data_IF_558821285035
#
_entry.id   IF_558821285035
#
_cell.length_a   1.000
_cell.length_b   1.000
_cell.length_c   1.000
_cell.angle_alpha   90.00
_cell.angle_beta   90.00
_cell.angle_gamma   90.00
#
_symmetry.space_group_name_H-M   'P 1'
#
loop_
_entity.id
_entity.type
_entity.pdbx_description
1 polymer ?
#
# COMPACT_ATOMS: atom_id res chain seq x y z
N UNK A 1 -3.54 -9.86 13.99
CA UNK A 1 -2.64 -10.63 12.25
C UNK A 1 -1.74 -9.32 12.31
N UNK A 2 -0.58 -9.38 11.38
CA UNK A 2 -0.20 -8.07 9.98
C UNK A 2 -0.47 -8.35 9.14
N UNK A 3 -0.93 -7.25 8.67
CA UNK A 3 -1.03 -7.23 6.85
C UNK A 3 -0.55 -5.94 6.63
N UNK A 4 0.21 -6.41 5.71
CA UNK A 4 0.63 -5.47 4.57
C UNK A 4 -0.32 -4.70 3.82
N UNK A 5 -0.37 -3.12 4.31
CA UNK A 5 -1.29 -2.81 3.05
C UNK A 5 -0.52 -1.81 2.07
N UNK A 6 -0.64 -1.47 1.12
CA UNK A 6 -0.32 -0.21 0.49
C UNK A 6 -0.69 0.50 0.08
N UNK A 7 -0.29 1.50 -1.07
CA UNK A 7 -0.56 2.85 -0.87
C UNK A 7 -1.70 2.89 -2.02
N UNK A 8 -2.05 2.28 -2.53
CA UNK A 8 -3.20 2.05 -3.58
C UNK A 8 -4.44 2.10 -2.47
N UNK A 9 -4.61 0.92 -1.79
CA UNK A 9 -5.21 0.29 -0.44
C UNK A 9 -5.58 1.54 0.05
N UNK A 10 -4.44 2.63 1.41
CA UNK A 10 -4.40 4.04 1.78
C UNK A 10 -4.86 4.80 0.82
N UNK A 11 -4.95 5.24 -0.22
CA UNK A 11 -5.77 5.95 -0.85
C UNK A 11 -6.98 5.94 -1.04
N UNK A 12 -7.04 4.64 -1.57
CA UNK A 12 -8.63 4.47 -1.04
C UNK A 12 -9.57 5.07 0.16
N UNK A 13 -9.23 4.54 0.94
CA UNK A 13 -9.79 5.30 2.57
C UNK A 13 -9.54 6.59 2.73
N UNK A 14 -8.68 6.79 2.26
CA UNK A 14 -8.11 8.79 2.29
C UNK A 14 -8.83 9.57 1.77
N UNK A 15 -9.31 9.23 0.38
CA UNK A 15 -10.28 9.73 -0.53
C UNK A 15 -11.52 9.46 -0.41
N UNK A 16 -12.38 8.01 0.25
CA UNK A 16 -13.43 7.66 0.54
C UNK A 16 -14.20 6.87 -0.89
N UNK A 17 -13.27 6.39 -1.56
CA UNK A 17 -13.51 5.26 -2.90
C UNK A 17 -14.57 4.10 -2.03
N UNK A 18 -14.61 3.63 -3.21
CA UNK A 18 -15.89 2.71 -2.98
C UNK A 18 -15.42 1.34 -2.36
N UNK A 19 -14.26 0.64 -1.81
CA UNK A 19 -14.06 0.00 -1.16
C UNK A 19 -13.30 0.23 0.21
N UNK A 20 -13.37 1.37 0.59
CA UNK A 20 -12.98 2.01 2.00
C UNK A 20 -13.82 1.34 3.08
N UNK A 21 -14.80 0.84 2.43
CA UNK A 21 -15.57 0.39 4.19
C UNK A 21 -15.14 -1.31 3.87
N UNK A 22 -15.12 -1.89 2.68
CA UNK A 22 -14.56 -3.16 3.16
C UNK A 22 -12.82 -3.31 3.17
N UNK A 23 -12.06 -2.24 3.32
CA UNK A 23 -10.86 -1.91 3.64
C UNK A 23 -10.88 -2.03 5.18
N UNK A 24 -11.71 -1.06 5.74
CA UNK A 24 -11.77 -0.90 7.15
C UNK A 24 -12.37 -2.15 7.73
N UNK A 25 -13.19 -2.67 7.25
CA UNK A 25 -13.64 -4.65 7.38
C UNK A 25 -12.48 -5.12 7.96
N UNK A 26 -11.78 -5.57 6.66
CA UNK A 26 -10.61 -5.69 6.94
C UNK A 26 -9.59 -5.77 7.65
N UNK A 27 -9.63 -4.59 8.00
CA UNK A 27 -8.59 -4.04 8.87
C UNK A 27 -8.55 -3.94 10.37
N UNK A 28 -9.85 -3.87 10.16
CA UNK A 28 -10.27 -3.77 11.98
C UNK A 28 -9.47 -4.66 12.59
N UNK A 29 -8.74 -4.52 14.10
CA UNK A 29 -8.94 -5.53 14.91
C UNK A 29 -7.39 -5.70 14.82
N UNK A 30 -6.65 -5.58 13.28
CA UNK A 30 -5.33 -6.06 12.94
C UNK A 30 -3.90 -4.78 12.92
N UNK A 31 -3.08 -5.01 12.83
CA UNK A 31 -2.03 -4.50 13.04
C UNK A 31 -1.62 -4.18 10.67
N UNK A 32 -1.53 -3.13 10.42
CA UNK A 32 -1.12 -2.65 9.54
C UNK A 32 0.31 -2.40 9.43
N UNK A 33 1.03 -3.30 8.31
CA UNK A 33 2.68 -3.07 8.41
C UNK A 33 2.59 -2.67 6.96
N UNK A 34 4.01 -2.05 6.25
CA UNK A 34 4.39 -1.83 4.96
C UNK A 34 5.95 -0.94 5.23
N UNK A 35 6.35 -0.74 3.80
CA UNK A 35 7.93 0.05 3.60
C UNK A 35 7.30 1.62 3.79
N UNK A 36 8.91 2.30 4.65
CA UNK A 36 8.75 3.64 4.80
C UNK A 36 8.36 4.16 3.70
N UNK A 37 8.44 3.57 2.17
CA UNK A 37 7.94 4.43 0.99
C UNK A 37 6.82 4.85 0.76
N UNK A 38 5.85 4.18 1.93
CA UNK A 38 4.62 4.70 1.91
C UNK A 38 4.57 5.98 1.95
N UNK A 39 5.14 6.67 2.70
CA UNK A 39 5.01 8.27 2.68
C UNK A 39 5.24 9.19 1.70
N UNK A 40 6.66 8.34 0.82
CA UNK A 40 7.18 9.22 -0.68
C UNK A 40 5.26 8.95 -1.53
N UNK A 41 5.24 8.48 -1.21
CA UNK A 41 4.22 7.53 -2.59
C UNK A 41 2.91 7.97 -2.32
N UNK A 42 2.16 8.46 -1.13
CA UNK A 42 1.40 8.97 -0.83
C UNK A 42 1.53 10.94 -1.17
N UNK A 43 2.80 11.67 -1.05
CA UNK A 43 3.15 12.58 -1.15
C UNK A 43 2.74 12.44 -2.84
N UNK A 44 3.72 11.94 -3.60
CA UNK A 44 3.49 11.60 -4.94
C UNK A 44 2.10 11.52 -5.44
N UNK A 45 1.18 10.70 -4.96
CA UNK A 45 -0.36 10.35 -5.34
C UNK A 45 -1.17 11.82 -5.25
N UNK A 46 -0.84 12.57 -3.79
CA UNK A 46 -1.42 13.85 -4.04
C UNK A 46 -0.73 15.27 -4.98
N UNK A 47 0.19 14.66 -5.35
CA UNK A 47 0.56 15.91 -5.91
C UNK A 47 0.10 15.65 -7.72
N UNK A 48 -0.04 14.23 -8.01
CA UNK A 48 -1.01 13.79 -9.16
C UNK A 48 -2.22 14.08 -9.62
N UNK A 49 -2.89 14.04 -8.27
CA UNK A 49 -4.52 14.70 -8.58
C UNK A 49 -4.68 16.15 -8.53
N UNK A 50 -3.54 16.80 -7.63
CA UNK A 50 -3.16 18.10 -8.05
C UNK A 50 -3.08 18.26 -9.49
N UNK A 51 -2.47 17.57 -10.21
CA UNK A 51 -2.26 18.09 -11.70
C UNK A 51 -3.49 17.52 -12.71
N UNK A 52 -4.16 16.50 -12.51
CA UNK A 52 -5.49 16.14 -13.20
C UNK A 52 -6.71 17.11 -12.46
N UNK A 53 -6.48 17.92 -11.69
CA UNK A 53 -7.55 18.55 -11.21
C UNK A 53 -8.99 17.80 -10.28
N UNK A 54 -8.43 16.52 -9.72
CA UNK A 54 -9.16 16.04 -9.17
C UNK A 54 -9.27 16.31 -7.29
N UNK A 55 -8.01 17.16 -6.96
CA UNK A 55 -7.69 17.26 -5.83
C UNK A 55 -7.36 18.58 -5.52
N UNK A 56 -7.79 19.51 -4.12
CA UNK A 56 -7.10 20.93 -4.13
C UNK A 56 -6.07 20.53 -3.01
N UNK A 57 -5.41 21.58 -2.36
CA UNK A 57 -4.73 21.89 -1.52
C UNK A 57 -5.36 21.20 -0.10
N UNK A 58 -6.73 21.80 0.24
CA UNK A 58 -7.40 21.71 1.01
C UNK A 58 -7.84 20.55 1.62
N UNK A 59 -8.59 19.89 0.43
CA UNK A 59 -8.61 18.46 0.61
C UNK A 59 -7.54 17.86 0.76
N UNK A 60 -5.89 17.81 -0.18
CA UNK A 60 -4.66 16.93 0.09
C UNK A 60 -4.24 17.29 2.12
N UNK A 61 -4.66 18.06 2.57
CA UNK A 61 -4.68 18.48 4.19
C UNK A 61 -5.68 17.63 4.81
N UNK A 62 -6.59 17.86 4.69
CA UNK A 62 -7.72 16.89 5.32
C UNK A 62 -7.16 15.39 4.99
N UNK A 63 -6.85 14.84 3.46
CA UNK A 63 -6.62 13.61 3.69
C UNK A 63 -5.17 12.99 4.06
N UNK A 64 -3.70 14.01 4.27
CA UNK A 64 -2.93 14.18 5.13
C UNK A 64 -3.28 13.91 6.89
N UNK A 65 -3.81 14.77 7.26
CA UNK A 65 -5.04 14.41 8.59
C UNK A 65 -5.16 13.03 8.79
N UNK A 66 -5.74 12.39 7.70
CA UNK A 66 -6.67 11.02 7.75
C UNK A 66 -5.24 9.95 7.67
N UNK A 67 -4.44 10.12 7.19
CA UNK A 67 -3.12 9.28 6.50
C UNK A 67 -2.52 9.31 8.15
N UNK A 68 -2.11 10.30 8.92
CA UNK A 68 -1.52 10.52 10.22
C UNK A 68 -2.22 9.93 11.48
N UNK A 69 -3.53 9.88 10.94
CA UNK A 69 -4.30 8.97 11.78
C UNK A 69 -4.36 7.34 11.84
N UNK A 70 -4.10 6.68 10.80
CA UNK A 70 -3.58 5.36 10.66
C UNK A 70 -2.85 5.33 11.34
N UNK A 71 -2.51 3.64 12.13
CA UNK A 71 -1.49 3.17 12.87
C UNK A 71 -1.51 2.10 12.20
N UNK A 72 0.02 2.71 11.29
CA UNK A 72 0.22 2.17 10.86
C UNK A 72 1.71 1.96 10.98
N UNK A 73 2.69 0.59 10.88
CA UNK A 73 3.75 0.51 11.40
C UNK A 73 4.70 0.26 10.34
N UNK A 74 6.02 0.71 10.21
CA UNK A 74 6.58 1.26 9.03
C UNK A 74 7.90 0.14 9.15
N UNK A 75 7.77 -0.94 8.71
CA UNK A 75 9.14 -2.29 8.92
C UNK A 75 10.20 -1.79 7.52
N UNK A 76 11.69 -2.12 7.60
CA UNK A 76 12.49 -2.40 7.32
C UNK A 76 12.47 -2.94 5.62
N UNK A 77 12.53 -2.31 4.84
CA UNK A 77 13.16 -3.11 3.51
C UNK A 77 14.57 -4.05 3.46
N UNK A 78 13.97 -5.31 3.15
CA UNK A 78 15.06 -5.62 2.33
C UNK A 78 15.90 -5.60 0.90
N UNK A 79 17.03 -4.98 0.57
CA UNK A 79 16.87 -4.25 -0.98
C UNK A 79 17.25 -5.55 -1.34
N UNK A 80 18.10 -5.81 -1.23
CA UNK A 80 18.85 -6.99 -1.98
C UNK A 80 17.42 -8.18 -2.70
N UNK A 81 16.49 -8.62 -1.60
CA UNK A 81 15.50 -9.01 -2.26
C UNK A 81 14.55 -8.60 -2.68
N UNK A 82 14.27 -7.38 -2.31
CA UNK A 82 13.51 -6.60 -3.83
C UNK A 82 14.10 -5.88 -4.98
N UNK A 83 15.28 -5.95 -4.89
CA UNK A 83 15.68 -6.16 -6.08
C UNK A 83 15.47 -6.90 -7.15
N UNK A 84 16.09 -8.62 -5.86
CA UNK A 84 15.53 -9.74 -7.20
C UNK A 84 14.05 -9.94 -7.57
N UNK A 85 13.58 -9.47 -6.39
CA UNK A 85 12.24 -9.54 -6.80
C UNK A 85 11.83 -8.77 -8.17
N UNK A 86 12.16 -7.71 -8.09
CA UNK A 86 11.98 -6.25 -9.37
C UNK A 86 12.32 -6.83 -10.66
N UNK A 87 13.57 -7.28 -10.51
CA UNK A 87 14.41 -8.15 -12.08
C UNK A 87 13.02 -9.55 -12.13
N UNK A 88 12.96 -10.20 -11.13
CA UNK A 88 12.62 -11.85 -11.55
C UNK A 88 10.59 -11.29 -11.71
N UNK A 89 10.32 -10.13 -11.62
CA UNK A 89 8.84 -10.20 -11.65
C UNK A 89 8.70 -8.60 -12.88
N UNK A 90 10.03 -8.20 -13.49
CA UNK A 90 9.69 -6.99 -14.41
C UNK A 90 9.13 -6.05 -13.23
N UNK A 91 9.37 -5.75 -12.10
CA UNK A 91 8.22 -4.66 -11.65
C UNK A 91 8.92 -3.65 -11.36
N UNK A 92 8.90 -2.71 -10.74
CA UNK A 92 9.24 -0.94 -10.15
C UNK A 92 9.73 -1.98 -8.86
N UNK A 93 11.07 -1.29 -8.00
CA UNK A 93 11.17 -1.43 -6.92
C UNK A 93 9.96 -1.02 -5.61
N UNK A 94 9.05 -0.21 -6.11
CA UNK A 94 8.48 0.30 -5.03
C UNK A 94 7.59 -0.54 -5.12
N UNK A 95 6.92 -1.47 -6.22
CA UNK A 95 6.37 -2.79 -5.76
C UNK A 95 6.80 -3.70 -5.30
N UNK A 96 8.50 -3.94 -5.04
CA UNK A 96 8.81 -5.07 -4.74
C UNK A 96 8.85 -5.02 -2.88
N UNK A 97 8.84 -3.74 -2.98
CA UNK A 97 9.31 -3.51 -1.33
C UNK A 97 8.02 -3.91 -0.59
N UNK A 98 6.39 -3.93 -1.20
CA UNK A 98 5.27 -4.57 -0.25
C UNK A 98 5.44 -6.04 -0.69
N UNK A 99 6.00 -6.49 -1.85
CA UNK A 99 6.15 -8.49 -2.12
C UNK A 99 7.15 -8.25 -0.59
N UNK A 100 8.41 -7.91 -0.70
CA UNK A 100 9.40 -8.22 0.25
C UNK A 100 8.55 -8.18 1.77
N UNK A 101 8.03 -7.18 2.50
CA UNK A 101 7.47 -6.68 3.44
C UNK A 101 6.47 -8.46 3.61
N UNK A 102 5.97 -8.42 2.80
CA UNK A 102 4.43 -9.76 2.71
C UNK A 102 5.31 -10.73 2.98
N UNK A 103 6.18 -11.12 2.35
CA UNK A 103 6.98 -12.70 2.21
C UNK A 103 7.72 -12.91 3.63
N UNK A 104 8.71 -11.53 3.76
CA UNK A 104 9.25 -11.32 4.82
C UNK A 104 8.81 -12.06 6.64
N UNK A 105 7.48 -11.10 6.33
CA UNK A 105 6.32 -11.13 7.61
C UNK A 105 5.27 -11.97 7.50
N UNK A 106 5.37 -12.89 7.01
CA UNK A 106 4.32 -13.97 6.11
C UNK A 106 3.30 -13.42 6.57
N UNK A 107 3.12 -12.43 5.83
CA UNK A 107 1.78 -11.52 6.25
C UNK A 107 0.83 -11.46 4.83
N UNK A 108 -0.29 -11.02 5.14
CA UNK A 108 -1.00 -11.19 3.47
C UNK A 108 -1.06 -9.65 2.98
N UNK A 109 -1.18 -9.80 1.89
CA UNK A 109 -0.94 -8.37 0.88
C UNK A 109 -2.75 -7.73 1.11
N UNK A 110 -2.17 -6.55 1.39
CA UNK A 110 -3.85 -6.02 1.00
C UNK A 110 -3.77 -4.75 -0.19
N UNK A 111 -4.06 -4.84 -1.56
CA UNK A 111 -4.04 -3.96 -2.75
C UNK A 111 -5.28 -3.88 -3.31
N UNK A 112 -4.97 -2.57 -4.36
CA UNK A 112 -6.29 -2.46 -5.23
C UNK A 112 -5.59 -2.68 -6.44
N UNK A 113 -3.86 -2.76 -6.82
CA UNK A 113 -3.43 -2.62 -7.77
C UNK A 113 -3.59 -3.89 -8.34
N UNK A 114 -4.36 -4.42 -9.47
CA UNK A 114 -4.21 -5.72 -9.94
C UNK A 114 -3.39 -6.71 -10.44
N UNK A 115 -2.63 -5.57 -10.80
CA UNK A 115 -1.19 -6.28 -11.19
C UNK A 115 -0.35 -6.75 -9.95
N UNK A 116 -0.29 -6.15 -9.20
CA UNK A 116 0.48 -6.24 -8.16
C UNK A 116 0.31 -7.79 -7.16
N UNK A 117 -1.60 -7.21 -6.69
CA UNK A 117 -1.73 -8.88 -6.34
C UNK A 117 -1.82 -10.20 -7.64
N UNK A 118 -1.83 -10.04 -8.39
CA UNK A 118 -1.48 -11.15 -9.28
C UNK A 118 0.20 -11.70 -9.66
N UNK A 119 1.18 -10.77 -8.95
CA UNK A 119 2.53 -11.01 -8.84
C UNK A 119 2.86 -11.39 -7.36
N UNK A 120 2.22 -11.24 -6.25
CA UNK A 120 1.92 -12.04 -5.49
C UNK A 120 1.29 -13.10 -5.42
N UNK A 121 0.57 -13.31 -5.58
CA UNK A 121 -0.03 -14.81 -5.60
C UNK A 121 0.96 -16.02 -6.59
N UNK A 122 1.28 -15.13 -7.62
CA UNK A 122 2.49 -15.93 -8.25
C UNK A 122 3.54 -16.23 -7.70
N UNK A 123 3.69 -15.46 -6.69
CA UNK A 123 5.06 -15.56 -5.84
C UNK A 123 4.56 -16.63 -4.72
N UNK A 124 3.44 -17.05 -4.37
CA UNK A 124 2.95 -17.92 -3.15
C UNK A 124 2.19 -16.64 -1.67
N UNK A 125 2.24 -15.27 -2.03
CA UNK A 125 2.18 -14.67 -1.14
C UNK A 125 0.77 -14.25 -1.18
N UNK A 126 -0.08 -14.74 -0.02
CA UNK A 126 -1.16 -14.37 0.34
C UNK A 126 -2.18 -13.10 0.11
N UNK A 127 -3.07 -12.89 -0.77
CA UNK A 127 -3.71 -11.63 -0.58
C UNK A 127 -5.31 -11.33 -0.01
N UNK A 128 -5.69 -10.28 0.16
CA UNK A 128 -6.80 -10.01 0.63
C UNK A 128 -7.74 -9.96 -0.42
N UNK A 129 -9.35 -10.23 -0.31
CA UNK A 129 -10.46 -9.76 -1.53
C UNK A 129 -10.70 -8.32 -0.49
N UNK A 130 -10.74 -7.79 -1.83
CA UNK A 130 -11.62 -6.00 -1.27
C UNK A 130 -13.21 -6.31 -2.07
#
# INVERSE_FOLDING_TARGET
MDIVIDTSALIAVIVDEPERGKIIELTTGNTLIGPGSIKWEIGNAFSSMFKQNRFDLDEAKKGLTIFSSIPLRFIETDFFNSISLAKQANMYAYDAYFLDCASRYSAPLLTLDRRLKETAQMLGIKTLEV
#
